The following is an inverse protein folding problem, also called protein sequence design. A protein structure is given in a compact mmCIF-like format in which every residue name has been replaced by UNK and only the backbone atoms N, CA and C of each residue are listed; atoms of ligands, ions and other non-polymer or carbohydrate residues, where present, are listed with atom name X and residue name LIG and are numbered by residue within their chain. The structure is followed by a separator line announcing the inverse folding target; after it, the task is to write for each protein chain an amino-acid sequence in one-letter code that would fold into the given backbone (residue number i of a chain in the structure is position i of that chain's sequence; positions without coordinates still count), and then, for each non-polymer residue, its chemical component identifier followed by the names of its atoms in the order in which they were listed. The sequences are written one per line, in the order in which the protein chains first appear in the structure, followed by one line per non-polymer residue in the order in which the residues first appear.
data_IF_566421394014
#
_entry.id   IF_566421394014
#
_cell.length_a   1.000
_cell.length_b   1.000
_cell.length_c   1.000
_cell.angle_alpha   90.00
_cell.angle_beta   90.00
_cell.angle_gamma   90.00
#
_symmetry.space_group_name_H-M   'P 1'
#
loop_
_entity.id
_entity.type
_entity.pdbx_description
1 polymer ?
#
# COMPACT_ATOMS: atom_id res chain seq x y z
N UNK A 1 23.54 20.50 -31.65
CA UNK A 1 23.30 19.01 -30.73
C UNK A 1 21.97 19.18 -30.58
N UNK A 2 21.51 18.12 -30.73
CA UNK A 2 20.34 17.71 -30.53
C UNK A 2 19.84 16.93 -28.64
N UNK A 3 18.66 17.51 -28.43
CA UNK A 3 18.52 16.76 -27.33
C UNK A 3 17.81 16.06 -27.38
N UNK A 4 17.97 14.96 -27.07
CA UNK A 4 17.44 13.57 -26.55
C UNK A 4 16.48 13.89 -25.66
N UNK A 5 15.17 13.82 -25.99
CA UNK A 5 13.97 13.38 -25.55
C UNK A 5 13.89 12.34 -24.62
N UNK A 6 14.32 12.22 -23.71
CA UNK A 6 14.03 10.37 -22.75
C UNK A 6 12.32 10.52 -22.38
N UNK A 7 11.52 9.95 -23.27
CA UNK A 7 10.54 9.70 -22.49
C UNK A 7 10.23 8.73 -21.57
N UNK A 8 9.90 9.22 -20.27
CA UNK A 8 9.17 8.36 -19.59
C UNK A 8 8.39 7.33 -19.54
N UNK A 9 8.39 6.22 -20.37
CA UNK A 9 7.53 5.36 -20.05
C UNK A 9 7.63 4.78 -18.74
N UNK A 10 5.97 5.33 -18.47
CA UNK A 10 5.28 4.93 -17.73
C UNK A 10 4.36 3.37 -17.60
N UNK A 11 5.85 2.29 -16.90
CA UNK A 11 5.57 1.09 -17.20
C UNK A 11 3.88 0.48 -16.96
N UNK A 12 3.08 -0.08 -17.57
CA UNK A 12 1.86 -0.70 -17.79
C UNK A 12 1.48 -1.05 -16.13
N UNK A 13 0.25 -1.55 -16.51
CA UNK A 13 -0.13 -1.92 -14.64
C UNK A 13 0.49 -3.31 -14.59
N UNK A 14 0.61 -3.80 -13.53
CA UNK A 14 1.30 -4.97 -13.09
C UNK A 14 -0.40 -5.48 -13.37
N UNK A 15 0.00 -6.76 -14.42
CA UNK A 15 -1.40 -7.54 -14.71
C UNK A 15 -0.71 -8.62 -13.69
N UNK A 16 -2.14 -8.76 -12.99
CA UNK A 16 -2.10 -9.78 -11.45
C UNK A 16 -2.52 -11.32 -12.46
N UNK A 17 -1.74 -11.75 -12.91
CA UNK A 17 -1.75 -12.90 -13.66
C UNK A 17 -2.67 -14.17 -12.05
N UNK A 18 -3.57 -14.08 -12.24
CA UNK A 18 -4.55 -15.27 -10.88
C UNK A 18 -4.63 -16.70 -12.33
N UNK A 19 -3.28 -17.34 -11.84
CA UNK A 19 -3.55 -18.32 -12.11
C UNK A 19 -5.15 -19.55 -11.46
N UNK A 20 -6.47 -19.24 -12.85
CA UNK A 20 -7.49 -19.85 -11.75
C UNK A 20 -6.73 -21.53 -11.78
N UNK A 21 -7.05 -21.63 -10.47
CA UNK A 21 -7.17 -23.18 -10.36
C UNK A 21 -8.50 -24.25 -10.53
N UNK A 22 -8.06 -25.45 -10.79
CA UNK A 22 -9.30 -26.20 -11.11
C UNK A 22 -10.60 -26.13 -10.30
N UNK A 23 -10.20 -25.78 -9.18
CA UNK A 23 -10.89 -26.12 -8.02
C UNK A 23 -12.22 -25.02 -8.49
N UNK A 24 -12.19 -24.09 -9.25
CA UNK A 24 -13.50 -23.21 -9.62
C UNK A 24 -14.57 -23.70 -10.16
N UNK A 25 -14.09 -24.78 -11.17
CA UNK A 25 -15.41 -25.35 -11.97
C UNK A 25 -16.55 -26.13 -11.45
N UNK A 26 -17.19 -26.59 -10.36
CA UNK A 26 -17.96 -27.39 -9.82
C UNK A 26 -18.84 -26.46 -8.51
N UNK A 27 -19.43 -25.27 -8.34
CA UNK A 27 -19.82 -24.51 -8.24
C UNK A 27 -20.93 -23.67 -8.66
N UNK A 28 -22.18 -23.66 -9.15
CA UNK A 28 -22.92 -22.70 -9.62
C UNK A 28 -23.24 -21.73 -8.91
N UNK A 29 -22.44 -21.46 -7.59
CA UNK A 29 -22.59 -20.63 -6.77
C UNK A 29 -22.06 -19.20 -6.78
N UNK A 30 -22.08 -18.04 -7.15
CA UNK A 30 -21.09 -17.23 -7.54
C UNK A 30 -20.07 -17.32 -6.29
N UNK A 31 -19.19 -17.20 -6.28
CA UNK A 31 -18.02 -16.57 -5.30
C UNK A 31 -18.44 -15.54 -4.67
N UNK A 32 -18.67 -15.18 -3.58
CA UNK A 32 -18.54 -13.58 -3.13
C UNK A 32 -17.42 -13.67 -2.06
N UNK A 33 -17.03 -11.79 -2.41
CA UNK A 33 -15.53 -11.54 -2.50
C UNK A 33 -15.74 -10.24 -1.38
N UNK A 34 -15.32 -10.04 -0.26
CA UNK A 34 -15.72 -8.85 0.53
C UNK A 34 -14.05 -8.21 0.45
N UNK A 35 -14.34 -7.17 0.31
CA UNK A 35 -13.36 -6.45 0.97
C UNK A 35 -13.52 -5.08 2.13
N UNK A 36 -13.01 -5.18 3.21
CA UNK A 36 -13.34 -4.95 4.01
C UNK A 36 -12.84 -3.83 4.86
N UNK A 37 -11.43 -2.84 3.96
CA UNK A 37 -11.34 -1.69 4.15
C UNK A 37 -10.75 -0.96 2.76
N UNK A 38 -11.77 -0.98 2.11
CA UNK A 38 -11.35 -0.41 0.58
C UNK A 38 -10.92 0.47 0.25
N UNK A 39 -10.78 1.66 0.97
CA UNK A 39 -10.38 3.14 0.91
C UNK A 39 -8.95 3.06 1.47
N UNK A 40 -8.51 2.40 1.93
CA UNK A 40 -6.80 1.66 2.53
C UNK A 40 -6.39 1.96 0.76
N UNK A 41 -6.99 1.29 -0.36
CA UNK A 41 -6.38 0.34 -1.47
C UNK A 41 -6.37 1.98 -2.12
N UNK A 42 -6.86 3.11 -1.89
CA UNK A 42 -6.50 4.39 -3.13
C UNK A 42 -8.10 4.75 -3.64
N UNK A 43 -7.98 5.64 -4.36
CA UNK A 43 -9.48 6.06 -5.19
C UNK A 43 -9.20 5.97 -6.29
N UNK A 44 -7.92 5.58 -6.82
CA UNK A 44 -7.36 5.79 -8.17
C UNK A 44 -6.56 4.29 -8.91
N UNK A 45 -7.30 3.46 -8.09
CA UNK A 45 -7.41 1.87 -8.58
C UNK A 45 -7.97 1.06 -8.78
N UNK A 46 -8.17 0.71 -10.24
CA UNK A 46 -9.94 0.24 -10.83
C UNK A 46 -9.68 -1.66 -10.05
N UNK A 47 -11.11 -2.04 -9.12
CA UNK A 47 -11.07 -3.01 -8.79
C UNK A 47 -12.67 -3.83 -9.87
N UNK A 48 -12.38 -3.41 -10.89
CA UNK A 48 -13.97 -3.57 -11.59
C UNK A 48 -13.20 -5.18 -12.13
N UNK A 49 -11.95 -5.36 -12.08
CA UNK A 49 -11.48 -7.26 -12.61
C UNK A 49 -12.06 -7.87 -11.41
N UNK A 50 -12.56 -7.57 -10.27
CA UNK A 50 -12.87 -8.70 -8.99
C UNK A 50 -14.70 -8.88 -9.70
N UNK A 51 -15.51 -7.75 -10.52
CA UNK A 51 -16.38 -8.35 -11.01
C UNK A 51 -16.60 -9.31 -11.89
N UNK A 52 -15.44 -9.96 -12.42
CA UNK A 52 -15.64 -10.75 -13.08
C UNK A 52 -15.22 -12.24 -12.71
N UNK A 53 -14.81 -12.21 -11.00
CA UNK A 53 -14.47 -13.41 -10.40
C UNK A 53 -15.88 -13.68 -9.51
N UNK A 54 -16.37 -12.71 -8.98
CA UNK A 54 -18.11 -13.46 -8.62
C UNK A 54 -18.81 -11.69 -7.77
N UNK A 55 -19.52 -12.09 -7.44
CA UNK A 55 -20.42 -10.75 -6.38
C UNK A 55 -19.22 -10.11 -5.40
N UNK A 56 -19.23 -8.93 -5.64
CA UNK A 56 -18.00 -8.26 -5.02
C UNK A 56 -18.76 -7.16 -4.04
N UNK A 57 -18.68 -7.23 -2.52
CA UNK A 57 -19.30 -6.55 -1.73
C UNK A 57 -18.03 -6.03 -1.10
N UNK A 58 -18.29 -4.38 -1.04
CA UNK A 58 -16.60 -3.37 -0.69
C UNK A 58 -17.41 -2.80 0.65
N UNK A 59 -16.84 -2.64 1.55
CA UNK A 59 -17.01 -1.53 2.95
C UNK A 59 -15.65 -0.96 3.11
N UNK A 60 -15.62 0.77 3.38
CA UNK A 60 -14.61 1.64 3.14
C UNK A 60 -13.72 1.29 4.47
N UNK A 61 -14.54 0.69 5.41
CA UNK A 61 -13.67 0.48 6.78
C UNK A 61 -14.97 -0.67 7.42
N UNK A 62 -13.98 -1.71 8.28
CA UNK A 62 -14.64 -2.25 9.19
C UNK A 62 -13.83 -2.13 10.59
N UNK A 63 -14.90 -2.72 11.56
CA UNK A 63 -14.18 -2.47 12.94
C UNK A 63 -14.26 -4.65 12.80
N UNK A 64 -13.57 -5.22 13.92
CA UNK A 64 -13.52 -6.34 14.15
C UNK A 64 -15.14 -6.87 13.97
N UNK A 65 -15.81 -6.51 14.92
CA UNK A 65 -17.67 -6.69 15.44
C UNK A 65 -18.27 -6.92 14.07
N UNK A 66 -17.92 -5.36 12.88
CA UNK A 66 -18.08 -5.47 11.78
C UNK A 66 -17.87 -6.62 10.64
N UNK A 67 -16.63 -6.74 10.86
CA UNK A 67 -16.34 -7.95 10.33
C UNK A 67 -16.61 -9.20 10.52
N UNK A 68 -16.69 -9.66 11.54
CA UNK A 68 -17.36 -11.26 11.79
C UNK A 68 -19.08 -11.01 10.89
N UNK A 69 -19.46 -10.23 11.32
CA UNK A 69 -21.11 -9.94 10.11
C UNK A 69 -20.69 -10.38 9.01
N UNK A 70 -19.95 -8.73 8.54
CA UNK A 70 -19.94 -8.44 6.91
C UNK A 70 -19.24 -9.81 6.09
N UNK A 71 -18.13 -10.63 6.93
CA UNK A 71 -17.61 -11.95 6.11
C UNK A 71 -18.52 -13.26 6.51
N UNK A 72 -19.79 -13.54 6.97
CA UNK A 72 -20.36 -14.63 7.32
C UNK A 72 -20.75 -15.23 6.34
N UNK A 73 -20.70 -15.08 4.94
CA UNK A 73 -20.93 -16.00 3.48
C UNK A 73 -19.92 -15.55 2.57
N UNK A 74 -18.90 -15.07 2.96
CA UNK A 74 -17.79 -14.78 2.00
C UNK A 74 -17.01 -16.02 1.87
N UNK A 75 -16.25 -16.38 0.22
CA UNK A 75 -15.67 -17.06 0.17
C UNK A 75 -14.13 -16.15 0.21
N UNK A 76 -14.15 -15.18 -0.17
CA UNK A 76 -12.82 -14.71 -0.35
C UNK A 76 -12.92 -13.21 0.55
N UNK A 77 -11.92 -12.61 1.85
CA UNK A 77 -11.82 -11.48 1.97
C UNK A 77 -10.74 -11.10 1.64
N UNK A 78 -10.88 -9.22 1.31
CA UNK A 78 -9.47 -8.49 0.88
C UNK A 78 -9.85 -7.81 1.45
N UNK A 79 -8.39 -7.18 2.69
CA UNK A 79 -8.77 -6.36 3.42
C UNK A 79 -7.07 -6.00 3.53
N UNK A 80 -6.56 -4.86 4.36
CA UNK A 80 -5.11 -4.52 4.52
C UNK A 80 -4.87 -4.69 5.98
N UNK A 81 -5.82 -3.51 6.91
CA UNK A 81 -5.30 -2.69 8.42
C UNK A 81 -6.57 -3.89 9.66
N UNK A 82 -7.84 -4.54 8.70
CA UNK A 82 -8.75 -5.36 9.75
C UNK A 82 -8.29 -6.29 10.24
N UNK A 83 -7.98 -6.78 11.68
CA UNK A 83 -7.07 -7.90 12.22
C UNK A 83 -8.58 -9.48 11.73
N UNK A 84 -7.77 -10.46 11.44
CA UNK A 84 -8.25 -11.57 10.96
C UNK A 84 -7.90 -12.68 11.86
N UNK A 85 -8.84 -12.98 12.76
CA UNK A 85 -8.82 -13.55 14.25
C UNK A 85 -10.36 -14.48 14.06
N UNK A 86 -10.21 -15.54 15.21
CA UNK A 86 -11.57 -16.04 15.72
C UNK A 86 -12.28 -14.96 15.80
N UNK A 87 -12.40 -14.12 16.50
CA UNK A 87 -13.52 -13.04 16.56
C UNK A 87 -14.13 -12.37 15.45
N UNK A 88 -13.22 -11.99 14.28
CA UNK A 88 -13.49 -11.10 12.77
C UNK A 88 -14.46 -12.22 12.27
N UNK A 89 -13.63 -13.48 11.98
CA UNK A 89 -14.06 -14.24 10.84
C UNK A 89 -14.72 -15.65 11.40
N UNK A 90 -14.77 -15.89 12.74
CA UNK A 90 -15.16 -17.21 13.26
C UNK A 90 -16.55 -17.33 12.52
N UNK A 91 -17.48 -16.49 12.43
CA UNK A 91 -18.82 -17.42 11.52
C UNK A 91 -18.60 -17.79 9.81
N UNK A 92 -17.33 -16.89 9.51
CA UNK A 92 -17.54 -17.74 8.37
C UNK A 92 -16.85 -18.47 7.51
N UNK A 93 -18.19 -19.62 7.35
CA UNK A 93 -17.85 -20.97 7.05
C UNK A 93 -17.87 -21.37 5.95
N UNK A 94 -17.47 -20.39 4.94
CA UNK A 94 -17.69 -20.88 3.44
C UNK A 94 -15.78 -20.28 3.04
N UNK A 95 -15.50 -19.49 4.27
CA UNK A 95 -14.17 -18.56 3.57
C UNK A 95 -12.57 -20.01 3.34
N UNK A 96 -12.43 -19.33 2.12
CA UNK A 96 -10.94 -19.67 1.85
C UNK A 96 -9.76 -19.47 1.33
N UNK A 97 -9.85 -17.98 1.33
CA UNK A 97 -8.79 -17.37 1.15
C UNK A 97 -9.30 -15.98 1.88
N UNK A 98 -7.76 -15.41 2.28
CA UNK A 98 -7.52 -13.99 2.89
C UNK A 98 -6.69 -13.51 1.93
N UNK A 99 -7.02 -12.15 1.18
CA UNK A 99 -5.99 -11.36 0.70
C UNK A 99 -5.83 -10.30 1.40
N UNK A 100 -4.27 -9.75 1.66
CA UNK A 100 -4.09 -8.62 2.19
C UNK A 100 -3.17 -7.88 1.08
N UNK A 101 -4.01 -6.41 0.83
CA UNK A 101 -3.23 -5.51 0.23
C UNK A 101 -2.00 -4.60 0.80
N UNK A 102 -1.33 -5.43 1.15
CA UNK A 102 -0.31 -4.92 1.89
C UNK A 102 1.08 -6.16 1.53
N UNK A 103 1.95 -5.35 2.14
CA UNK A 103 3.33 -6.19 2.77
C UNK A 103 3.47 -7.01 3.62
N UNK A 104 2.69 -6.20 4.79
CA UNK A 104 3.11 -6.58 6.23
C UNK A 104 2.07 -7.61 6.56
N UNK A 105 1.86 -8.97 7.14
CA UNK A 105 0.24 -9.43 7.86
C UNK A 105 0.18 -9.66 8.75
N UNK A 106 0.80 -8.46 9.87
CA UNK A 106 0.88 -8.63 11.31
C UNK A 106 -0.85 -9.00 11.96
N UNK A 107 -1.76 -8.17 10.82
CA UNK A 107 -2.83 -8.51 11.48
C UNK A 107 -3.70 -9.77 11.32
N UNK A 108 -2.69 -11.19 11.03
CA UNK A 108 -3.28 -11.85 10.57
C UNK A 108 -2.88 -12.87 11.71
N UNK A 109 -4.10 -13.57 12.02
CA UNK A 109 -3.95 -14.97 13.13
C UNK A 109 -4.03 -15.90 12.34
N UNK A 110 -2.15 -16.19 11.94
CA UNK A 110 -1.89 -17.36 10.81
C UNK A 110 -2.15 -18.77 11.26
N UNK A 111 -2.06 -18.96 12.35
CA UNK A 111 -2.03 -20.25 13.16
C UNK A 111 -3.51 -20.56 13.18
N UNK A 112 -4.78 -19.47 13.95
CA UNK A 112 -6.58 -19.57 13.49
C UNK A 112 -6.48 -20.51 11.97
N UNK A 113 -6.27 -19.46 10.84
CA UNK A 113 -6.08 -19.70 9.37
C UNK A 113 -5.60 -20.87 9.29
N UNK A 114 -4.74 -21.80 9.45
CA UNK A 114 -4.27 -22.82 8.95
C UNK A 114 -5.10 -23.36 10.02
N UNK A 115 -5.51 -23.40 11.34
CA UNK A 115 -6.22 -24.61 11.89
C UNK A 115 -7.53 -24.79 11.18
N UNK A 116 -7.72 -23.90 10.44
CA UNK A 116 -9.11 -23.80 9.94
C UNK A 116 -9.20 -24.20 8.30
N UNK A 117 -7.79 -24.29 7.60
CA UNK A 117 -7.61 -24.68 6.35
C UNK A 117 -7.74 -23.42 5.25
N UNK A 118 -7.72 -22.45 5.96
CA UNK A 118 -7.88 -21.23 5.27
C UNK A 118 -6.66 -20.44 4.84
N UNK A 119 -6.43 -20.38 3.04
CA UNK A 119 -5.21 -19.83 2.79
C UNK A 119 -4.84 -18.26 3.10
N UNK A 120 -3.73 -17.79 3.35
CA UNK A 120 -4.05 -16.69 2.77
C UNK A 120 -2.82 -15.91 1.87
N UNK A 121 -2.87 -14.79 1.12
CA UNK A 121 -1.57 -14.45 0.03
C UNK A 121 -1.86 -12.48 0.84
N UNK A 122 -0.51 -12.47 0.67
CA UNK A 122 -0.40 -10.51 0.66
C UNK A 122 0.75 -10.33 -0.81
N UNK A 123 0.98 -8.77 -0.95
CA UNK A 123 1.27 -8.09 -1.71
C UNK A 123 2.84 -7.80 -1.39
N UNK A 124 3.45 -8.83 -1.46
CA UNK A 124 5.05 -8.56 -0.95
C UNK A 124 5.87 -7.52 -1.74
N UNK A 125 6.69 -7.10 -1.14
CA UNK A 125 7.82 -6.17 -2.54
C UNK A 125 7.48 -5.23 -3.36
N UNK A 126 5.99 -4.70 -3.08
CA UNK A 126 5.76 -3.87 -4.41
C UNK A 126 5.58 -2.61 -4.09
N UNK A 127 6.43 -1.94 -2.38
CA UNK A 127 6.39 -1.02 -1.78
C UNK A 127 7.91 -0.53 -1.81
N UNK A 128 8.69 -1.41 -2.52
CA UNK A 128 10.33 -1.39 -1.82
C UNK A 128 11.17 -0.31 -2.49
N UNK A 129 10.77 0.27 -3.83
CA UNK A 129 11.26 1.21 -4.29
C UNK A 129 10.76 2.65 -4.18
N UNK A 130 9.74 2.69 -3.95
CA UNK A 130 9.16 3.58 -3.76
C UNK A 130 9.02 4.19 -2.12
N UNK A 131 9.70 3.30 -1.20
CA UNK A 131 9.51 3.46 0.20
C UNK A 131 11.29 3.88 0.45
N UNK A 132 12.33 3.14 -0.39
CA UNK A 132 13.63 3.54 -0.82
C UNK A 132 13.89 5.59 -1.00
N UNK A 133 12.87 5.76 -2.31
CA UNK A 133 13.25 6.69 -2.75
C UNK A 133 12.29 8.02 -1.70
N UNK A 134 11.13 7.63 -1.06
CA UNK A 134 10.83 8.43 -0.05
C UNK A 134 11.54 8.80 0.82
N UNK A 135 12.20 7.83 1.39
CA UNK A 135 13.53 7.95 2.51
C UNK A 135 14.40 8.91 2.16
N UNK A 136 14.88 8.82 0.65
CA UNK A 136 15.94 9.94 0.45
C UNK A 136 15.39 11.13 0.32
N UNK A 137 14.11 11.42 -0.12
CA UNK A 137 13.18 12.29 -0.24
C UNK A 137 13.05 13.20 0.94
N UNK A 138 12.67 12.39 2.14
CA UNK A 138 12.56 12.83 3.64
C UNK A 138 13.55 13.60 3.88
N UNK A 139 14.98 13.16 4.05
CA UNK A 139 16.41 13.42 3.95
C UNK A 139 16.73 14.73 3.75
N UNK A 140 16.57 14.47 2.37
CA UNK A 140 16.45 16.08 2.00
C UNK A 140 15.84 17.31 2.42
N UNK A 141 14.45 16.71 2.24
CA UNK A 141 14.00 18.22 2.63
C UNK A 141 14.06 18.22 4.45
N UNK A 142 14.82 17.17 5.08
CA UNK A 142 14.94 17.74 6.37
C UNK A 142 16.11 18.53 6.07
N UNK A 143 17.34 18.17 5.94
CA UNK A 143 18.74 18.60 6.08
C UNK A 143 18.58 19.89 5.10
N UNK A 144 17.81 19.89 3.76
CA UNK A 144 18.01 21.43 3.36
C UNK A 144 17.27 22.34 4.02
N UNK A 145 16.50 22.00 4.43
CA UNK A 145 15.62 22.90 5.11
C UNK A 145 14.32 23.19 3.99
N UNK A 146 14.05 22.09 3.23
CA UNK A 146 13.41 22.82 2.02
C UNK A 146 11.69 24.01 1.95
N UNK A 147 10.99 23.15 3.24
CA UNK A 147 9.83 24.29 3.59
C UNK A 147 10.25 25.30 3.82
N UNK A 148 10.84 25.66 4.81
CA UNK A 148 11.40 26.90 5.30
C UNK A 148 11.47 27.91 3.89
N UNK A 149 12.48 27.17 2.81
CA UNK A 149 12.98 28.04 2.12
C UNK A 149 11.85 27.97 0.65
N UNK A 150 10.80 27.54 0.53
CA UNK A 150 9.57 27.04 -0.23
C UNK A 150 8.73 28.33 0.67
N UNK A 151 9.00 28.64 1.74
CA UNK A 151 8.03 29.45 2.38
C UNK A 151 8.53 30.90 2.06
N UNK A 152 9.70 31.21 2.05
CA UNK A 152 10.77 32.30 2.09
C UNK A 152 9.88 32.77 0.75
N UNK A 153 10.12 31.58 -0.29
CA UNK A 153 10.02 32.35 -1.98
C UNK A 153 8.94 32.74 -2.31
N UNK A 154 8.11 31.60 -1.71
CA UNK A 154 6.23 32.09 -2.02
C UNK A 154 5.44 33.35 -1.30
N UNK A 155 6.57 33.64 -0.09
CA UNK A 155 6.16 35.21 0.66
C UNK A 155 6.78 36.30 -0.10
N UNK A 156 6.93 35.89 -1.16
CA UNK A 156 7.95 36.93 -1.77
C UNK A 156 9.07 38.12 -0.68
N UNK A 157 9.22 38.01 0.23
CA UNK A 157 10.62 38.22 0.91
C UNK A 157 11.74 38.38 0.21
N UNK A 158 11.91 37.54 -0.67
CA UNK A 158 13.37 37.70 -1.71
C UNK A 158 13.34 39.38 -2.29
N UNK A 159 11.74 39.91 -2.60
CA UNK A 159 11.63 40.37 -3.79
C UNK A 159 12.49 42.44 -3.16
N UNK A 160 12.15 42.01 -1.65
CA UNK A 160 12.64 43.40 -1.52
C UNK A 160 14.33 43.65 -0.62
N UNK A 161 14.48 42.00 -1.08
CA UNK A 161 16.34 42.27 -0.55
C UNK A 161 17.18 42.73 -1.45
N UNK A 162 18.14 43.21 -1.04
CA UNK A 162 19.27 43.74 -2.13
C UNK A 162 20.78 43.12 -2.33
N UNK A 163 20.66 41.96 -1.73
CA UNK A 163 21.13 40.81 -1.73
C UNK A 163 20.93 39.48 -2.32
N UNK A 164 21.57 38.92 -3.01
CA UNK A 164 21.34 37.68 -3.84
C UNK A 164 21.19 36.60 -3.20
N UNK A 165 21.20 36.51 -1.71
CA UNK A 165 21.69 35.53 -0.69
C UNK A 165 20.50 35.66 0.89
N UNK A 166 19.82 34.56 1.30
CA UNK A 166 19.36 34.73 2.71
C UNK A 166 19.92 33.64 3.17
N UNK A 167 20.42 34.02 4.65
CA UNK A 167 21.45 33.24 5.56
C UNK A 167 20.48 33.29 6.83
N UNK A 168 19.24 32.72 6.51
CA UNK A 168 18.76 32.41 8.22
C UNK A 168 19.11 31.33 8.62
N UNK A 169 18.87 30.12 7.91
CA UNK A 169 19.12 29.10 8.05
C UNK A 169 20.09 27.88 7.62
N UNK A 170 20.76 27.85 9.02
CA UNK A 170 22.06 26.96 8.54
C UNK A 170 21.95 25.39 8.07
N UNK A 171 22.18 25.66 6.74
CA UNK A 171 22.49 23.44 6.51
C UNK A 171 23.66 23.30 5.91
N UNK A 172 24.19 21.75 6.19
CA UNK A 172 25.34 21.46 5.89
C UNK A 172 25.24 20.54 4.47
N UNK A 173 26.49 20.54 3.89
CA UNK A 173 26.57 19.38 3.09
C UNK A 173 26.57 18.29 3.15
N UNK A 174 26.60 17.13 2.22
CA UNK A 174 25.88 15.87 2.93
C UNK A 174 27.51 15.33 2.42
N UNK A 175 28.44 16.15 1.55
CA UNK A 175 29.43 15.49 1.58
C UNK A 175 30.20 15.19 2.56
N UNK A 176 30.85 14.08 3.00
CA UNK A 176 31.73 13.54 3.92
C UNK A 176 31.35 12.90 4.89
N UNK A 177 29.98 13.26 5.02
CA UNK A 177 28.89 12.64 6.18
C UNK A 177 28.97 11.15 6.05
N UNK A 178 28.72 10.39 7.18
CA UNK A 178 28.13 8.98 7.36
C UNK A 178 26.77 8.79 7.14
N UNK A 179 25.82 7.91 6.18
CA UNK A 179 24.71 7.86 6.09
C UNK A 179 24.65 6.07 6.71
N UNK A 180 24.28 5.86 7.77
CA UNK A 180 23.89 4.71 8.53
C UNK A 180 22.60 4.38 8.05
N UNK A 181 22.77 3.16 8.03
CA UNK A 181 21.57 1.87 7.59
C UNK A 181 21.19 0.96 9.01
N UNK A 182 20.02 1.32 9.48
CA UNK A 182 19.67 -0.06 10.32
C UNK A 182 18.34 -0.95 9.59
N UNK A 183 18.91 -2.58 9.40
CA UNK A 183 18.13 -3.34 8.51
C UNK A 183 18.61 -3.32 7.51
N UNK A 184 18.87 -4.38 6.53
CA UNK A 184 19.56 -4.55 5.53
C UNK A 184 18.57 -5.98 4.61
N UNK A 185 17.59 -5.47 4.52
CA UNK A 185 16.19 -6.12 3.58
C UNK A 185 16.29 -5.25 2.05
N UNK A 186 15.50 -5.82 1.43
CA UNK A 186 15.05 -5.13 0.68
C UNK A 186 15.06 -3.39 0.29
N UNK A 187 14.51 -3.50 0.99
CA UNK A 187 14.69 -1.60 0.98
C UNK A 187 16.02 -0.65 1.98
N UNK A 188 16.70 -1.65 2.50
CA UNK A 188 17.78 -1.04 2.90
C UNK A 188 19.26 -1.77 2.07
#
# INVERSE_FOLDING_TARGET
MPAHHHSLQVRSPLKIEIKTNKYIAQRKQTMKIVFLDSKTIGDDIDLSEYDKLGEVVKYDFSTTEEAAERTRDADVIVLNKVEVNEKSIGQAKNLKLVCVTATGTNNLDKEYLAKRGIEWRNVAGYSTETVAQHTFALLFYLLEKLRYYDDYVKSEKYVGDTSFTHFSNVFHQISGMTWGIVGLGNIG
#
